data_IF_895584820225
#
_entry.id   IF_895584820225
#
_cell.length_a   1.000
_cell.length_b   1.000
_cell.length_c   1.000
_cell.angle_alpha   90.00
_cell.angle_beta   90.00
_cell.angle_gamma   90.00
#
_symmetry.space_group_name_H-M   'P 1'
#
loop_
_entity.id
_entity.type
_entity.pdbx_description
1 polymer ?
#
# COMPACT_ATOMS: atom_id res chain seq x y z
N UNK A 1 -28.01 -4.87 12.65
CA UNK A 1 -28.84 -4.57 11.79
C UNK A 1 -27.44 -5.11 10.57
N UNK A 2 -27.87 -5.80 9.96
CA UNK A 2 -26.81 -6.12 8.43
C UNK A 2 -27.23 -5.72 6.97
N UNK A 3 -26.51 -5.14 6.56
CA UNK A 3 -27.22 -4.38 5.20
C UNK A 3 -26.68 -5.57 4.62
N UNK A 4 -26.76 -5.80 3.44
CA UNK A 4 -27.12 -7.02 2.14
C UNK A 4 -25.65 -6.44 1.54
N UNK A 5 -24.90 -7.19 0.29
CA UNK A 5 -24.17 -6.40 -0.46
C UNK A 5 -24.20 -5.21 -1.38
N UNK A 6 -25.77 -5.55 -1.66
CA UNK A 6 -25.63 -4.31 -2.65
C UNK A 6 -26.38 -3.11 -1.88
N UNK A 7 -26.65 -2.61 -0.93
CA UNK A 7 -27.35 -1.90 0.18
C UNK A 7 -25.76 -0.99 0.35
N UNK A 8 -24.81 -2.02 0.54
CA UNK A 8 -23.17 -1.56 0.66
C UNK A 8 -22.65 -0.79 -0.04
N UNK A 9 -22.74 -1.85 -0.96
CA UNK A 9 -22.10 -0.84 -2.48
C UNK A 9 -23.02 0.37 -2.59
N UNK A 10 -23.84 0.80 -2.45
CA UNK A 10 -24.62 2.06 -2.43
C UNK A 10 -24.07 2.83 -1.62
N UNK A 11 -23.58 2.81 -0.15
CA UNK A 11 -23.42 3.82 0.63
C UNK A 11 -21.77 3.86 0.60
N UNK A 12 -21.20 2.56 -0.13
CA UNK A 12 -19.94 2.86 -0.61
C UNK A 12 -19.56 4.15 -1.75
N UNK A 13 -20.20 3.90 -2.71
CA UNK A 13 -20.49 4.77 -3.62
C UNK A 13 -20.32 6.20 -3.65
N UNK A 14 -21.66 6.44 -2.69
CA UNK A 14 -22.11 7.78 -2.06
C UNK A 14 -20.74 8.31 -0.91
N UNK A 15 -20.43 7.53 0.10
CA UNK A 15 -18.70 7.71 0.49
C UNK A 15 -17.89 7.74 -0.22
N UNK A 16 -17.67 7.36 -1.16
CA UNK A 16 -16.37 7.78 -2.25
C UNK A 16 -16.29 8.61 -3.08
N UNK A 17 -17.59 9.35 -2.84
CA UNK A 17 -18.17 10.84 -3.66
C UNK A 17 -17.65 11.69 -2.92
N UNK A 18 -18.01 11.36 -1.43
CA UNK A 18 -17.73 12.87 -0.39
C UNK A 18 -16.54 12.82 -0.21
N UNK A 19 -15.76 11.62 0.09
CA UNK A 19 -14.07 11.58 0.38
C UNK A 19 -13.21 12.20 -0.86
N UNK A 20 -13.94 12.43 -2.31
CA UNK A 20 -13.32 12.67 -3.01
C UNK A 20 -13.56 14.43 -3.30
N UNK A 21 -14.48 15.25 -2.78
CA UNK A 21 -15.08 16.38 -2.33
C UNK A 21 -14.28 17.44 -1.78
N UNK A 22 -14.54 18.64 -2.23
CA UNK A 22 -13.40 19.81 -1.37
C UNK A 22 -14.49 19.62 -0.09
N UNK A 23 -15.93 19.38 -0.07
CA UNK A 23 -16.36 19.67 1.26
C UNK A 23 -15.31 18.48 2.38
N UNK A 24 -15.10 17.65 2.04
CA UNK A 24 -14.74 16.82 3.09
C UNK A 24 -13.15 17.40 3.33
N UNK A 25 -12.69 17.86 2.59
CA UNK A 25 -11.50 18.45 2.91
C UNK A 25 -11.77 19.97 3.78
N UNK A 26 -13.04 20.32 4.05
CA UNK A 26 -13.20 21.12 4.87
C UNK A 26 -12.92 22.78 3.91
N UNK A 27 -13.08 22.64 2.37
CA UNK A 27 -12.54 24.08 1.49
C UNK A 27 -13.24 24.17 1.15
N UNK A 28 -14.76 23.65 0.91
CA UNK A 28 -15.96 24.20 0.28
C UNK A 28 -17.05 24.92 0.95
N UNK A 29 -17.43 26.24 1.18
CA UNK A 29 -18.53 27.56 1.36
C UNK A 29 -19.69 26.50 0.80
N UNK A 30 -19.80 25.48 0.14
CA UNK A 30 -21.28 25.63 -0.62
C UNK A 30 -21.53 24.18 -0.01
N UNK A 31 -23.24 24.04 0.15
CA UNK A 31 -23.05 22.88 0.39
C UNK A 31 -23.85 21.90 -1.06
N UNK A 32 -22.68 21.07 -0.77
CA UNK A 32 -22.48 20.07 -2.08
C UNK A 32 -23.24 18.44 -1.60
N UNK A 33 -24.38 18.14 -2.65
CA UNK A 33 -25.34 17.18 -2.59
C UNK A 33 -24.54 16.04 -3.28
N UNK A 34 -24.58 15.02 -2.55
CA UNK A 34 -23.63 13.68 -2.80
C UNK A 34 -25.15 12.54 -3.40
N UNK A 35 -24.86 12.47 -4.53
CA UNK A 35 -25.82 11.60 -4.98
C UNK A 35 -25.17 10.80 -6.18
N UNK A 36 -26.04 9.44 -6.26
CA UNK A 36 -25.50 8.65 -7.65
C UNK A 36 -27.04 8.09 -8.02
N UNK A 37 -26.68 7.94 -9.43
CA UNK A 37 -28.32 7.41 -10.46
C UNK A 37 -27.89 5.59 -9.79
N UNK A 38 -28.65 4.90 -9.64
CA UNK A 38 -29.12 3.55 -9.41
C UNK A 38 -28.19 2.71 -10.32
N UNK A 39 -28.19 3.18 -11.53
CA UNK A 39 -27.44 2.26 -12.78
C UNK A 39 -25.68 2.11 -12.27
N UNK A 40 -25.53 3.16 -11.44
CA UNK A 40 -24.53 2.86 -10.45
C UNK A 40 -24.06 1.63 -9.99
N UNK A 41 -25.20 1.34 -9.05
CA UNK A 41 -24.50 -0.34 -8.34
C UNK A 41 -26.07 -1.60 -9.23
N UNK A 42 -26.59 -0.83 -9.93
CA UNK A 42 -27.36 -1.89 -10.75
C UNK A 42 -27.64 -1.79 -12.19
N UNK A 43 -26.60 -2.07 -12.65
CA UNK A 43 -26.29 -1.54 -14.74
C UNK A 43 -27.54 -1.05 -15.56
N UNK A 44 -28.37 -2.53 -14.99
CA UNK A 44 -29.58 -2.94 -15.56
C UNK A 44 -30.79 -2.48 -15.41
N UNK A 45 -30.81 -1.09 -13.82
CA UNK A 45 -31.80 -0.60 -13.34
C UNK A 45 -32.81 0.14 -14.50
N UNK A 46 -33.91 -0.06 -15.13
CA UNK A 46 -34.45 0.99 -15.76
C UNK A 46 -34.39 0.42 -17.59
N UNK A 47 -33.72 -0.85 -17.53
CA UNK A 47 -33.43 -1.04 -19.41
C UNK A 47 -34.66 -2.38 -19.32
N UNK A 48 -34.87 -2.28 -20.49
CA UNK A 48 -36.18 -3.45 -21.08
C UNK A 48 -35.35 -5.02 -20.80
N UNK A 49 -34.41 -5.02 -20.46
CA UNK A 49 -33.54 -6.63 -20.20
C UNK A 49 -33.81 -6.83 -18.78
N UNK A 50 -34.26 -5.56 -18.12
CA UNK A 50 -33.79 -6.29 -16.24
C UNK A 50 -35.38 -7.26 -16.15
N UNK A 51 -34.34 -8.03 -14.69
CA UNK A 51 -35.28 -9.03 -13.92
C UNK A 51 -36.28 -8.17 -13.16
N UNK A 52 -37.75 -8.27 -13.35
CA UNK A 52 -38.57 -7.21 -12.69
C UNK A 52 -38.42 -8.32 -11.26
N UNK A 53 -38.09 -9.13 -10.78
CA UNK A 53 -38.07 -9.25 -9.29
C UNK A 53 -36.78 -8.85 -8.97
N UNK A 54 -35.74 -8.71 -9.72
CA UNK A 54 -34.46 -8.01 -9.14
C UNK A 54 -34.46 -6.75 -8.57
N UNK A 55 -35.15 -5.92 -9.81
CA UNK A 55 -35.73 -4.07 -9.38
C UNK A 55 -36.62 -4.09 -7.91
N UNK A 56 -37.71 -5.23 -8.03
CA UNK A 56 -38.56 -4.71 -6.99
C UNK A 56 -37.54 -5.07 -5.60
N UNK A 57 -36.29 -6.43 -5.52
CA UNK A 57 -35.57 -6.41 -4.56
C UNK A 57 -34.71 -5.05 -3.74
N UNK A 58 -34.39 -4.64 -5.45
CA UNK A 58 -33.38 -3.64 -5.25
C UNK A 58 -34.38 -2.43 -4.75
N UNK A 59 -35.19 -2.35 -5.23
CA UNK A 59 -36.20 -1.06 -4.57
C UNK A 59 -36.55 -1.22 -3.24
N UNK A 60 -36.87 -2.21 -2.47
CA UNK A 60 -37.08 -2.67 -1.47
C UNK A 60 -35.84 -2.27 -0.82
N UNK A 61 -34.54 -2.70 -1.11
CA UNK A 61 -33.56 -2.45 -0.08
C UNK A 61 -33.38 -0.96 -0.13
N UNK A 62 -33.24 -0.52 -1.30
CA UNK A 62 -33.34 1.06 -0.92
C UNK A 62 -34.31 1.86 -0.05
N UNK A 63 -35.67 1.27 -0.05
CA UNK A 63 -36.47 1.68 0.88
C UNK A 63 -36.17 1.84 2.52
N UNK A 64 -35.15 0.50 2.14
CA UNK A 64 -34.94 0.11 3.99
C UNK A 64 -33.83 1.25 4.43
N UNK A 65 -32.55 1.88 3.65
CA UNK A 65 -31.92 2.32 3.78
C UNK A 65 -32.48 4.04 3.69
N UNK A 66 -33.62 4.29 3.31
CA UNK A 66 -34.02 5.64 3.46
C UNK A 66 -34.95 5.61 4.68
N UNK A 67 -35.60 4.26 5.15
CA UNK A 67 -36.55 4.10 6.45
C UNK A 67 -35.20 4.34 7.67
N UNK A 68 -33.68 4.02 7.61
CA UNK A 68 -32.91 4.13 8.34
C UNK A 68 -31.92 5.60 8.27
N UNK A 69 -33.07 6.16 7.09
CA UNK A 69 -32.52 7.91 7.54
C UNK A 69 -30.92 7.97 6.89
N UNK A 70 -30.16 6.98 6.41
CA UNK A 70 -29.23 7.10 5.18
C UNK A 70 -29.33 7.49 4.04
N UNK A 71 -30.03 7.48 3.16
CA UNK A 71 -30.66 8.26 1.58
C UNK A 71 -31.68 8.55 1.88
N UNK A 72 -32.09 9.06 0.94
CA UNK A 72 -33.39 10.28 0.21
C UNK A 72 -33.41 9.35 -1.12
N UNK A 73 -34.22 9.05 -1.64
CA UNK A 73 -35.00 8.83 -2.88
C UNK A 73 -35.46 9.14 -3.81
N UNK A 74 -34.81 9.57 -4.67
CA UNK A 74 -35.92 10.96 -5.88
C UNK A 74 -36.86 9.82 -6.69
N UNK A 75 -37.92 10.29 -7.02
CA UNK A 75 -38.28 9.48 -8.21
C UNK A 75 -38.60 10.43 -9.29
N UNK A 76 -38.61 9.28 -10.28
CA UNK A 76 -39.38 9.97 -11.68
C UNK A 76 -39.80 8.69 -12.58
N UNK A 77 -41.08 9.31 -12.79
CA UNK A 77 -41.84 8.20 -13.80
C UNK A 77 -41.73 6.56 -13.19
N UNK A 78 -41.97 6.57 -11.88
CA UNK A 78 -42.46 5.56 -11.12
C UNK A 78 -41.10 4.44 -11.15
N UNK A 79 -39.56 5.12 -11.21
CA UNK A 79 -38.60 4.83 -10.99
C UNK A 79 -37.72 5.86 -10.32
N UNK A 80 -36.74 5.10 -9.41
CA UNK A 80 -35.61 5.19 -8.94
C UNK A 80 -34.83 6.07 -9.97
N UNK A 81 -34.78 7.49 -9.50
CA UNK A 81 -33.75 8.49 -10.63
C UNK A 81 -32.53 8.59 -9.57
N UNK A 82 -32.67 8.74 -8.67
CA UNK A 82 -31.26 9.22 -8.11
C UNK A 82 -31.26 8.91 -6.26
N UNK A 83 -30.37 8.67 -5.12
CA UNK A 83 -29.98 7.83 -4.21
C UNK A 83 -29.36 8.65 -3.85
N UNK A 84 -29.46 10.01 -2.88
CA UNK A 84 -28.50 11.11 -2.40
C UNK A 84 -28.33 10.89 -0.75
N UNK A 85 -27.36 11.00 -0.41
CA UNK A 85 -26.67 10.30 0.71
C UNK A 85 -27.41 11.57 2.06
N UNK A 86 -27.89 11.09 3.10
CA UNK A 86 -27.67 11.50 4.20
C UNK A 86 -26.59 12.04 5.17
N UNK A 87 -25.93 13.58 5.09
CA UNK A 87 -24.94 13.83 5.13
C UNK A 87 -24.75 13.99 6.64
N UNK A 88 -25.60 14.18 7.37
CA UNK A 88 -25.71 13.69 8.48
C UNK A 88 -25.29 12.76 9.16
N UNK A 89 -25.19 11.47 8.36
CA UNK A 89 -24.92 9.86 8.85
C UNK A 89 -23.83 9.67 8.47
N UNK A 90 -22.61 10.40 7.82
CA UNK A 90 -21.16 9.87 7.63
C UNK A 90 -20.54 8.84 8.70
N UNK A 91 -20.84 9.31 9.81
CA UNK A 91 -20.02 8.43 10.85
C UNK A 91 -20.85 6.82 10.68
N UNK A 92 -22.01 6.73 10.71
CA UNK A 92 -22.74 5.89 10.54
C UNK A 92 -22.53 5.10 9.03
N UNK A 93 -22.57 5.40 7.98
CA UNK A 93 -21.47 4.97 6.87
C UNK A 93 -19.97 4.62 7.23
N UNK A 94 -19.24 4.90 7.88
CA UNK A 94 -17.98 4.37 8.42
C UNK A 94 -18.48 3.58 9.07
N UNK A 95 -18.82 3.28 9.94
CA UNK A 95 -19.30 1.97 10.65
C UNK A 95 -19.88 0.83 9.96
N UNK A 96 -20.81 1.36 8.93
CA UNK A 96 -21.67 -0.22 8.20
C UNK A 96 -20.61 -0.90 8.02
N UNK A 97 -19.81 0.12 6.78
CA UNK A 97 -19.26 -0.03 6.13
C UNK A 97 -17.51 -0.63 6.30
N UNK A 98 -17.99 -0.83 7.96
CA UNK A 98 -16.05 -0.66 8.83
C UNK A 98 -14.77 -0.66 7.97
N UNK A 99 -15.57 0.57 7.62
CA UNK A 99 -14.10 1.37 6.47
C UNK A 99 -13.89 2.48 7.66
N UNK A 100 -12.44 2.90 7.85
CA UNK A 100 -12.09 3.74 8.69
C UNK A 100 -11.62 5.28 7.84
N UNK A 101 -12.05 6.25 8.64
CA UNK A 101 -12.07 7.59 7.96
C UNK A 101 -10.73 8.02 7.11
N UNK A 102 -10.96 8.62 5.88
CA UNK A 102 -9.76 8.54 5.13
C UNK A 102 -8.97 9.65 5.58
N UNK A 103 -9.15 10.88 6.05
CA UNK A 103 -8.19 11.88 6.91
C UNK A 103 -7.76 11.00 7.99
N UNK A 104 -8.40 10.58 8.85
CA UNK A 104 -7.68 9.77 9.90
C UNK A 104 -6.57 8.68 9.96
N UNK A 105 -6.39 8.16 8.77
CA UNK A 105 -5.95 7.35 7.76
C UNK A 105 -4.90 8.03 7.30
N UNK A 106 -4.91 9.04 6.65
CA UNK A 106 -3.90 10.14 6.10
C UNK A 106 -3.15 10.57 7.33
N UNK A 107 -3.58 10.87 8.66
CA UNK A 107 -2.99 11.44 9.53
C UNK A 107 -2.11 10.33 10.30
N UNK A 108 -2.37 9.49 10.36
CA UNK A 108 -1.60 8.37 11.06
C UNK A 108 -0.23 7.92 10.21
N UNK A 109 -0.57 8.05 8.54
CA UNK A 109 0.73 7.91 7.94
C UNK A 109 1.58 9.14 7.99
N UNK A 110 0.93 10.41 8.27
CA UNK A 110 1.49 11.81 8.35
C UNK A 110 2.65 11.21 9.50
N UNK A 111 2.14 10.97 10.98
CA UNK A 111 2.62 10.54 12.58
C UNK A 111 3.34 9.01 12.14
N UNK A 112 3.64 8.22 11.01
CA UNK A 112 4.64 7.37 10.80
C UNK A 112 5.49 7.91 10.45
N UNK A 113 5.34 8.94 9.40
CA UNK A 113 6.56 9.16 8.34
C UNK A 113 7.31 10.40 9.31
N UNK A 114 6.62 11.06 10.37
CA UNK A 114 7.24 11.91 11.47
C UNK A 114 8.03 11.26 12.40
N UNK A 115 7.78 10.11 12.94
CA UNK A 115 8.62 9.29 13.67
C UNK A 115 10.38 8.94 12.97
N UNK A 116 10.39 8.70 11.94
CA UNK A 116 11.24 8.81 11.27
C UNK A 116 12.38 9.88 10.73
N UNK A 117 12.09 10.91 10.82
CA UNK A 117 12.90 12.41 10.48
C UNK A 117 13.38 12.59 11.99
N UNK A 118 14.75 12.83 11.66
CA UNK A 118 16.14 13.48 12.46
C UNK A 118 16.84 12.37 12.59
N UNK A 119 16.42 10.99 12.19
CA UNK A 119 17.14 9.63 11.99
C UNK A 119 18.66 9.98 10.58
N UNK A 120 17.90 9.96 9.58
CA UNK A 120 19.25 10.01 8.78
C UNK A 120 18.95 11.18 7.90
N UNK A 121 19.68 12.13 6.88
CA UNK A 121 19.33 13.21 6.39
C UNK A 121 18.90 12.04 4.65
N UNK A 122 18.59 10.96 4.50
CA UNK A 122 18.18 10.10 3.59
C UNK A 122 16.59 9.87 4.39
N UNK A 123 16.03 9.56 5.09
CA UNK A 123 14.98 9.34 5.54
C UNK A 123 14.37 10.53 5.55
N UNK A 124 14.81 11.72 5.87
CA UNK A 124 14.63 13.29 5.82
C UNK A 124 13.75 13.76 4.98
N UNK A 125 14.55 13.50 3.66
CA UNK A 125 14.30 13.90 2.56
C UNK A 125 12.75 12.99 1.89
N UNK A 126 13.04 11.87 2.22
CA UNK A 126 12.17 10.65 1.53
C UNK A 126 10.62 10.84 2.49
N UNK A 127 10.68 11.17 4.29
CA UNK A 127 9.28 11.40 4.79
C UNK A 127 9.06 12.63 4.46
N UNK A 128 9.77 13.58 3.92
CA UNK A 128 9.14 14.84 4.16
C UNK A 128 8.52 15.16 2.86
N UNK A 129 8.62 14.90 1.84
CA UNK A 129 8.10 14.29 0.42
C UNK A 129 7.03 13.11 0.74
N UNK A 130 6.71 12.52 1.26
CA UNK A 130 5.67 11.68 1.52
C UNK A 130 4.55 12.49 2.86
N UNK A 131 5.22 13.31 3.60
CA UNK A 131 3.90 13.88 4.32
C UNK A 131 3.47 15.12 3.22
N UNK A 132 4.58 15.50 2.44
CA UNK A 132 3.91 16.71 1.27
C UNK A 132 3.08 15.97 0.97
N UNK A 133 2.99 14.87 0.04
CA UNK A 133 2.23 14.48 -0.64
C UNK A 133 1.14 14.03 -0.07
N UNK A 134 0.71 13.45 0.93
CA UNK A 134 -0.27 13.44 1.96
C UNK A 134 -1.46 14.83 2.46
N UNK A 135 -0.67 15.59 3.01
CA UNK A 135 -0.95 17.03 2.73
C UNK A 135 -1.52 17.53 1.75
N UNK A 136 -1.03 17.23 0.59
CA UNK A 136 -1.77 17.69 -0.82
C UNK A 136 -3.14 16.78 -1.13
N UNK A 137 -3.60 15.55 -0.58
CA UNK A 137 -4.37 14.74 -1.05
C UNK A 137 -3.94 14.01 -1.96
N UNK A 138 -2.66 13.47 -1.99
CA UNK A 138 -2.40 13.05 -3.21
C UNK A 138 -1.83 11.07 -1.93
N UNK A 139 -2.11 10.34 -2.90
CA UNK A 139 -1.40 9.23 -2.32
C UNK A 139 0.41 9.15 -1.69
N UNK A 140 0.31 8.42 -0.67
CA UNK A 140 1.90 8.52 -0.38
C UNK A 140 2.66 7.32 -1.75
N UNK A 141 3.86 6.89 -2.13
CA UNK A 141 4.56 6.13 -2.56
C UNK A 141 4.02 4.23 -1.73
N UNK A 142 4.40 4.66 -0.46
CA UNK A 142 4.18 3.47 0.00
C UNK A 142 2.58 3.35 1.31
N UNK A 143 1.80 2.68 1.25
CA UNK A 143 0.76 2.86 2.39
C UNK A 143 0.64 1.80 3.79
N UNK A 144 0.20 2.39 4.91
CA UNK A 144 0.39 1.62 6.07
C UNK A 144 1.39 0.67 6.33
N UNK A 145 1.16 -0.58 6.65
CA UNK A 145 2.04 -1.90 7.57
C UNK A 145 3.41 -1.80 6.21
N UNK A 146 2.96 -1.03 5.03
CA UNK A 146 4.04 -1.42 3.81
C UNK A 146 4.98 -0.54 4.38
N UNK A 147 4.77 1.07 4.33
CA UNK A 147 5.12 1.94 4.58
C UNK A 147 6.74 1.74 6.00
N UNK A 148 5.86 1.40 6.73
CA UNK A 148 6.35 1.11 8.07
C UNK A 148 7.19 -0.17 8.22
N UNK A 149 6.99 -1.15 7.61
CA UNK A 149 8.04 -1.86 7.10
C UNK A 149 9.43 -1.50 6.68
N UNK A 150 9.29 -0.83 5.43
CA UNK A 150 9.89 -0.25 4.72
C UNK A 150 10.88 0.41 5.19
N UNK A 151 10.11 1.74 6.52
CA UNK A 151 10.72 2.60 7.10
C UNK A 151 11.92 2.19 8.07
N UNK A 152 11.55 0.88 8.34
CA UNK A 152 12.37 0.36 9.28
C UNK A 152 13.16 -0.71 9.18
N UNK A 153 12.93 -1.37 7.75
CA UNK A 153 14.04 -1.56 7.12
C UNK A 153 15.19 -0.54 6.57
N UNK A 154 14.88 0.44 6.26
CA UNK A 154 15.50 1.43 6.14
C UNK A 154 16.60 1.88 7.29
N UNK A 155 15.88 2.49 7.94
CA UNK A 155 16.59 2.32 9.27
C UNK A 155 17.61 1.53 10.02
N UNK A 156 17.07 0.03 9.77
CA UNK A 156 18.14 -0.83 10.24
C UNK A 156 19.53 -1.14 9.29
N UNK A 157 19.10 -0.86 7.95
CA UNK A 157 20.23 -0.69 6.71
C UNK A 157 21.43 0.41 7.41
N UNK A 158 20.47 1.74 7.44
CA UNK A 158 21.50 2.83 7.42
C UNK A 158 21.98 3.03 9.39
N UNK A 159 21.36 1.80 10.16
CA UNK A 159 22.59 1.74 11.04
C UNK A 159 23.37 1.09 11.68
N UNK A 160 23.49 0.33 10.49
CA UNK A 160 23.97 -1.16 10.55
C UNK A 160 25.76 -0.74 10.52
N UNK A 161 26.38 -1.54 11.16
CA UNK A 161 27.68 -1.62 11.35
C UNK A 161 28.80 -3.15 11.49
N UNK A 162 27.83 -3.71 11.26
CA UNK A 162 28.35 -5.09 11.25
C UNK A 162 27.71 -6.49 9.67
N UNK A 163 28.77 -6.78 9.91
CA UNK A 163 28.85 -7.65 8.41
C UNK A 163 27.79 -8.88 8.60
N UNK A 164 26.11 -8.97 8.07
CA UNK A 164 25.39 -9.48 7.78
C UNK A 164 24.48 -9.98 6.80
N UNK A 165 24.06 -11.28 6.72
CA UNK A 165 23.56 -11.95 5.70
C UNK A 165 22.14 -11.16 5.42
N UNK A 166 21.75 -11.49 4.13
CA UNK A 166 20.24 -10.43 3.76
C UNK A 166 18.98 -11.50 4.06
N UNK A 167 19.30 -12.23 4.71
CA UNK A 167 18.59 -13.57 5.84
C UNK A 167 18.21 -13.11 7.21
N UNK A 168 19.63 -12.56 7.85
CA UNK A 168 19.74 -11.83 8.94
C UNK A 168 19.10 -10.50 8.83
N UNK A 169 19.12 -9.63 8.01
CA UNK A 169 18.45 -8.43 8.00
C UNK A 169 16.87 -9.00 8.12
N UNK A 170 16.07 -9.92 7.22
CA UNK A 170 14.89 -10.21 6.92
C UNK A 170 14.30 -10.51 7.97
N UNK A 171 15.41 -11.60 9.01
CA UNK A 171 14.66 -12.68 10.31
C UNK A 171 14.97 -11.15 10.91
N UNK A 172 15.48 -9.96 11.44
CA UNK A 172 15.56 -9.26 12.29
C UNK A 172 14.57 -8.04 12.09
N UNK A 173 14.07 -7.80 11.19
CA UNK A 173 13.37 -6.79 10.71
C UNK A 173 11.73 -7.10 10.38
N UNK A 174 11.95 -8.57 9.75
CA UNK A 174 10.66 -8.51 9.16
C UNK A 174 9.80 -10.25 10.37
N UNK A 175 10.64 -10.18 10.53
CA UNK A 175 10.50 -11.75 11.15
C UNK A 175 9.88 -12.66 10.62
N UNK A 176 10.31 -12.63 9.29
CA UNK A 176 10.34 -13.60 8.23
C UNK A 176 11.72 -13.91 7.23
N UNK A 177 12.04 -14.50 6.83
CA UNK A 177 13.86 -14.96 6.24
C UNK A 177 14.07 -14.50 4.85
N UNK A 178 12.23 -14.84 4.08
CA UNK A 178 12.25 -14.71 2.56
C UNK A 178 11.14 -13.61 2.39
N UNK A 179 10.79 -12.47 3.25
CA UNK A 179 10.12 -11.46 2.93
C UNK A 179 10.78 -10.16 2.53
N UNK A 180 11.94 -10.29 2.63
CA UNK A 180 12.91 -8.94 2.66
C UNK A 180 13.47 -9.45 0.76
N UNK A 181 13.69 -10.20 0.56
CA UNK A 181 14.06 -10.91 -1.39
C UNK A 181 12.70 -10.63 -2.03
N UNK A 182 11.76 -11.42 -1.42
CA UNK A 182 10.41 -11.46 -2.67
C UNK A 182 9.69 -10.17 -2.82
N UNK A 183 9.73 -9.07 -1.68
CA UNK A 183 8.69 -8.11 -1.19
C UNK A 183 9.75 -6.54 -1.07
N UNK A 184 10.99 -6.18 -0.45
CA UNK A 184 11.00 -5.31 -0.21
C UNK A 184 12.26 -5.13 -0.82
N UNK A 185 13.09 -5.88 -1.29
CA UNK A 185 14.43 -5.78 -1.64
C UNK A 185 14.95 -4.52 -2.99
N UNK A 186 14.12 -4.86 -3.80
CA UNK A 186 13.83 -3.35 -5.11
C UNK A 186 13.28 -2.12 -4.25
N UNK A 187 12.41 -2.18 -3.38
CA UNK A 187 11.71 -1.27 -3.54
C UNK A 187 12.82 -0.18 -1.85
N UNK A 188 13.05 -0.89 -0.82
CA UNK A 188 13.84 -0.32 -0.35
C UNK A 188 15.37 0.01 -1.31
N UNK A 189 15.71 -0.78 -1.49
CA UNK A 189 17.74 -0.32 -2.36
C UNK A 189 17.12 0.89 -3.85
N UNK A 190 15.87 0.66 -4.12
CA UNK A 190 15.29 1.82 -5.13
C UNK A 190 14.93 3.23 -4.30
N UNK A 191 14.67 2.98 -2.83
CA UNK A 191 14.73 3.99 -1.71
C UNK A 191 15.96 4.81 -1.80
N UNK A 192 16.70 3.84 -1.19
CA UNK A 192 18.13 4.08 -0.69
C UNK A 192 19.11 4.94 -1.90
N UNK A 193 18.94 4.85 -3.05
CA UNK A 193 19.67 5.06 -4.07
C UNK A 193 19.02 6.34 -4.70
N UNK A 194 17.30 6.56 -4.62
CA UNK A 194 16.77 7.92 -4.95
C UNK A 194 17.31 8.92 -3.84
N UNK A 195 16.83 8.75 -2.62
CA UNK A 195 17.22 9.88 -1.58
C UNK A 195 18.50 9.78 -0.91
N UNK A 196 19.64 8.63 -1.10
CA UNK A 196 20.75 8.35 -0.55
C UNK A 196 21.73 9.47 -1.63
N UNK A 197 22.94 9.67 -1.35
CA UNK A 197 24.20 10.25 -1.57
C UNK A 197 25.13 9.07 -2.45
N UNK A 198 25.14 8.19 -3.04
CA UNK A 198 25.21 6.43 -3.62
C UNK A 198 25.96 7.34 -5.20
N UNK A 199 25.72 8.37 -5.19
CA UNK A 199 26.25 8.63 -7.14
C UNK A 199 27.31 7.90 -7.23
N UNK A 200 27.84 8.31 -6.36
CA UNK A 200 29.78 7.98 -6.76
C UNK A 200 29.82 6.01 -7.03
N UNK A 201 29.31 5.44 -6.25
CA UNK A 201 29.10 4.36 -6.30
C UNK A 201 28.93 3.23 -7.69
N UNK A 202 27.87 4.55 -8.36
CA UNK A 202 27.63 3.78 -9.60
C UNK A 202 28.43 4.15 -10.81
N UNK A 203 29.27 5.01 -10.60
CA UNK A 203 30.06 5.63 -11.66
C UNK A 203 30.96 4.53 -12.55
N UNK A 204 30.77 4.28 -13.71
CA UNK A 204 31.44 3.59 -14.46
C UNK A 204 30.13 2.41 -14.95
N UNK A 205 29.27 2.27 -13.71
CA UNK A 205 27.98 1.22 -14.13
C UNK A 205 27.28 1.68 -15.66
N UNK A 206 26.64 0.97 -16.59
CA UNK A 206 26.13 1.20 -17.83
C UNK A 206 24.24 1.22 -17.11
N UNK A 207 23.94 1.77 -17.99
CA UNK A 207 22.25 2.28 -17.61
C UNK A 207 21.30 1.08 -17.85
N UNK A 208 20.60 1.07 -16.33
CA UNK A 208 19.63 -0.22 -15.46
C UNK A 208 18.55 -0.55 -16.72
N UNK A 209 19.03 -0.89 -17.62
CA UNK A 209 18.05 -1.82 -18.26
C UNK A 209 17.74 -2.91 -18.30
N UNK A 210 18.89 -3.81 -17.92
CA UNK A 210 19.22 -5.11 -17.34
C UNK A 210 19.17 -5.91 -16.27
N UNK A 211 17.99 -6.71 -15.63
CA UNK A 211 18.07 -7.29 -14.95
C UNK A 211 19.07 -7.64 -13.85
N UNK A 212 20.37 -7.89 -14.51
CA UNK A 212 21.63 -8.51 -13.78
C UNK A 212 22.12 -7.02 -13.47
N UNK A 213 22.41 -6.03 -14.22
CA UNK A 213 22.48 -4.69 -13.84
C UNK A 213 22.31 -4.36 -12.85
N UNK A 214 20.29 -4.19 -12.42
CA UNK A 214 19.98 -3.86 -11.53
C UNK A 214 20.39 -4.60 -9.56
N UNK A 215 20.10 -6.08 -10.05
CA UNK A 215 20.30 -7.03 -9.06
C UNK A 215 21.76 -6.60 -8.43
N UNK A 216 23.00 -5.92 -9.64
CA UNK A 216 24.43 -6.12 -9.62
C UNK A 216 24.54 -5.05 -8.33
N UNK A 217 23.46 -3.69 -8.66
CA UNK A 217 23.68 -1.74 -8.30
C UNK A 217 23.03 -2.62 -6.95
N UNK A 218 22.20 -3.16 -6.92
CA UNK A 218 21.06 -3.68 -5.50
C UNK A 218 22.36 -3.79 -4.33
N UNK A 219 22.86 -4.61 -4.90
CA UNK A 219 23.79 -6.08 -4.27
C UNK A 219 25.63 -4.76 -3.49
N UNK A 220 25.65 -4.16 -4.19
CA UNK A 220 27.15 -2.84 -3.67
C UNK A 220 26.27 -1.68 -3.25
N UNK A 221 25.04 -1.60 -3.44
CA UNK A 221 24.31 -0.49 -2.66
C UNK A 221 24.07 -1.22 -1.11
N UNK A 222 23.71 -2.36 -1.14
CA UNK A 222 23.76 -3.17 0.08
C UNK A 222 25.12 -3.51 0.85
N UNK A 223 26.06 -4.20 -0.03
CA UNK A 223 27.52 -3.61 0.47
C UNK A 223 27.85 -2.81 1.11
N UNK A 224 27.78 -1.73 0.88
CA UNK A 224 28.28 -0.22 1.21
C UNK A 224 27.52 -0.18 2.85
N UNK A 225 26.75 -0.81 3.14
CA UNK A 225 26.03 -0.79 4.53
C UNK A 225 25.85 -2.46 4.85
N UNK A 226 27.13 -3.02 4.86
CA UNK A 226 27.85 -4.44 5.40
C UNK A 226 26.86 -5.58 5.36
N UNK A 227 25.30 -5.70 4.44
CA UNK A 227 24.81 -6.53 3.90
C UNK A 227 24.78 -7.13 2.95
N UNK A 228 24.94 -8.03 2.96
CA UNK A 228 25.47 -9.60 1.95
C UNK A 228 24.68 -10.44 1.58
N UNK A 229 24.98 -11.34 0.43
CA UNK A 229 23.90 -12.37 -0.18
C UNK A 229 24.02 -13.30 1.11
N UNK A 230 22.72 -14.48 0.81
CA UNK A 230 22.97 -15.62 1.47
C UNK A 230 24.33 -16.35 0.48
N UNK A 231 24.60 -16.53 0.78
CA UNK A 231 25.45 -17.82 0.06
C UNK A 231 24.88 -19.02 0.05
N UNK A 232 25.31 -19.65 -1.45
CA UNK A 232 24.72 -20.36 -2.20
C UNK A 232 24.82 -22.18 -1.24
N UNK A 233 24.35 -22.93 -0.15
CA UNK A 233 24.96 -24.14 0.07
C UNK A 233 25.10 -25.57 -1.00
N UNK A 234 25.89 -25.36 -1.36
CA UNK A 234 25.62 -27.24 -1.60
C UNK A 234 25.88 -28.42 -0.80
N UNK A 235 24.85 -28.92 -0.86
CA UNK A 235 25.05 -30.33 0.01
C UNK A 235 25.13 -31.59 -0.60
N UNK A 236 26.53 -32.25 -0.04
CA UNK A 236 27.03 -33.48 -0.98
C UNK A 236 26.34 -34.47 0.13
N UNK A 237 26.49 -35.49 -0.79
CA UNK A 237 25.84 -37.18 -0.32
C UNK A 237 27.32 -37.48 -0.56
N UNK A 238 28.44 -38.22 0.29
CA UNK A 238 29.38 -39.04 -0.27
C UNK A 238 30.90 -37.97 0.09
N UNK A 239 31.94 -38.47 -0.34
CA UNK A 239 32.59 -37.81 -0.33
C UNK A 239 33.49 -36.63 -1.24
N UNK A 240 33.53 -35.89 -1.00
CA UNK A 240 33.65 -34.61 -2.11
C UNK A 240 34.83 -33.65 -1.92
N UNK A 241 35.87 -33.68 -3.15
CA UNK A 241 37.03 -32.99 -2.94
C UNK A 241 36.67 -31.29 -4.03
N UNK A 242 37.22 -30.48 -3.25
CA UNK A 242 37.02 -29.04 -3.58
C UNK A 242 38.52 -28.88 -3.99
N UNK A 243 38.13 -28.29 -5.83
CA UNK A 243 39.46 -27.68 -6.11
C UNK A 243 39.08 -26.30 -6.44
N UNK A 244 40.44 -25.51 -5.59
CA UNK A 244 40.31 -23.78 -6.02
C UNK A 244 40.84 -23.63 -7.06
N UNK A 245 40.62 -22.56 -8.24
CA UNK A 245 41.60 -22.25 -9.06
C UNK A 245 42.65 -22.12 -8.87
N UNK A 246 42.91 -20.91 -7.63
CA UNK A 246 43.92 -20.90 -7.38
C UNK A 246 44.77 -21.32 -5.59
N UNK A 247 44.03 -22.38 -5.08
CA UNK A 247 44.64 -22.74 -3.96
C UNK A 247 44.33 -24.16 -3.83
N UNK A 248 45.07 -24.74 -2.61
CA UNK A 248 45.23 -26.20 -2.20
C UNK A 248 43.63 -26.83 -2.10
N UNK A 249 43.34 -27.85 -2.46
CA UNK A 249 42.49 -29.18 -2.39
C UNK A 249 41.99 -29.24 -0.98
N UNK A 250 40.71 -28.93 -1.06
CA UNK A 250 40.03 -29.16 0.85
C UNK A 250 39.36 -30.67 0.57
N UNK A 251 39.44 -31.56 1.20
CA UNK A 251 39.01 -32.81 1.66
C UNK A 251 38.07 -33.11 2.38
N UNK A 252 37.00 -33.56 2.82
CA UNK A 252 36.01 -33.60 3.64
C UNK A 252 35.68 -35.01 4.08
N UNK A 253 36.07 -35.56 4.68
CA UNK A 253 36.08 -37.00 5.48
C UNK A 253 34.42 -37.10 6.00
N UNK A 254 34.11 -38.25 5.60
CA UNK A 254 33.06 -38.54 6.41
C UNK A 254 32.80 -38.99 7.89
N UNK A 255 32.46 -38.18 8.77
CA UNK A 255 32.10 -38.26 9.45
C UNK A 255 30.57 -39.27 9.99
#
# INVERSE_FOLDING_TARGET
MGYNAVQKQVLEALLDQYERSKTYQGENKVIQSFQIPPEKVFPDYGSDYADMDQIRDFEAWMRELEQDGLITIKYGSGEIRKLTANQECWDLYYKVLQRRDKLSLQQDQIMLHQRYLGMSPLLDRFCREQIGRLQQNKNPLYGGKEAEAILELCKFILQNQQDILERELSMAVLKDSKRWEKKYRSKVCGLLRKYGDYESLFLGLTDDRDKEDKRETERILLAEHQIYPNPSYVYFKGNAEFYFSNGPCVRTDPS
#
